data_IF_169992521307
#
_entry.id   IF_169992521307
#
_cell.length_a   1.000
_cell.length_b   1.000
_cell.length_c   1.000
_cell.angle_alpha   90.00
_cell.angle_beta   90.00
_cell.angle_gamma   90.00
#
_symmetry.space_group_name_H-M   'P 1'
#
loop_
_entity.id
_entity.type
_entity.pdbx_description
1 polymer ?
#
# COMPACT_ATOMS: atom_id res chain seq x y z
N UNK A 1 44.55 44.89 -8.07
CA UNK A 1 45.32 44.38 -8.19
C UNK A 1 44.83 42.69 -8.95
N UNK A 2 45.52 42.26 -9.78
CA UNK A 2 45.22 41.25 -10.63
C UNK A 2 45.88 39.90 -10.97
N UNK A 3 45.29 38.90 -10.51
CA UNK A 3 45.67 37.46 -10.80
C UNK A 3 46.25 36.48 -9.69
N UNK A 4 46.51 35.55 -9.59
CA UNK A 4 46.48 34.16 -10.49
C UNK A 4 46.32 33.03 -9.91
N UNK A 5 45.41 32.42 -10.49
CA UNK A 5 45.10 30.57 -10.18
C UNK A 5 46.44 30.03 -11.22
N UNK A 6 46.63 29.14 -10.44
CA UNK A 6 47.67 28.01 -10.91
C UNK A 6 46.76 26.30 -11.16
N UNK A 7 46.51 25.56 -12.32
CA UNK A 7 46.53 24.48 -12.19
C UNK A 7 47.59 23.81 -12.16
N UNK A 8 47.27 22.50 -12.01
CA UNK A 8 48.28 21.61 -12.41
C UNK A 8 48.09 20.21 -13.04
N UNK A 9 48.97 20.38 -14.50
CA UNK A 9 48.54 19.67 -16.03
C UNK A 9 49.47 18.15 -16.05
N UNK A 10 48.52 16.88 -16.01
CA UNK A 10 49.11 16.32 -17.14
C UNK A 10 50.17 15.80 -17.30
N UNK A 11 50.28 14.33 -16.92
CA UNK A 11 51.21 13.06 -17.95
C UNK A 11 50.21 11.72 -18.16
N UNK A 12 49.81 11.81 -19.06
CA UNK A 12 50.08 11.40 -20.55
C UNK A 12 51.09 10.00 -20.36
N UNK A 13 50.33 9.22 -21.17
CA UNK A 13 51.52 7.80 -21.70
C UNK A 13 50.95 6.32 -20.89
N UNK A 14 51.41 5.26 -21.57
CA UNK A 14 51.05 5.09 -23.08
C UNK A 14 50.56 3.61 -23.67
N UNK A 15 50.16 3.43 -24.87
CA UNK A 15 49.38 2.03 -25.34
C UNK A 15 50.83 1.34 -25.41
N UNK A 16 50.59 -0.17 -25.00
CA UNK A 16 51.22 -1.48 -25.74
C UNK A 16 49.85 -2.18 -26.12
N UNK A 17 50.18 -3.35 -27.28
CA UNK A 17 49.23 -3.78 -27.87
C UNK A 17 49.78 -5.18 -28.44
N UNK A 18 48.74 -6.32 -28.86
CA UNK A 18 48.85 -6.96 -30.18
C UNK A 18 49.41 -8.56 -29.92
N UNK A 19 48.95 -9.19 -30.82
CA UNK A 19 49.50 -10.53 -30.58
C UNK A 19 48.77 -11.75 -30.15
N UNK A 20 47.71 -12.76 -29.97
CA UNK A 20 47.80 -13.97 -31.61
C UNK A 20 48.32 -14.95 -31.13
N UNK A 21 47.93 -16.39 -30.75
CA UNK A 21 48.20 -17.34 -31.29
C UNK A 21 46.88 -18.37 -31.88
N UNK A 22 47.16 -18.60 -33.11
CA UNK A 22 45.81 -19.60 -33.64
C UNK A 22 46.77 -20.94 -33.91
N UNK A 23 45.50 -21.32 -34.05
CA UNK A 23 45.38 -22.99 -34.53
C UNK A 23 45.80 -24.38 -34.37
N UNK A 24 44.86 -25.26 -34.72
CA UNK A 24 45.21 -26.50 -34.84
C UNK A 24 44.34 -27.18 -34.48
N UNK A 25 43.42 -28.23 -33.99
CA UNK A 25 42.84 -28.92 -34.70
C UNK A 25 43.18 -30.47 -35.32
N UNK A 26 41.77 -31.33 -34.73
CA UNK A 26 41.63 -32.83 -35.46
C UNK A 26 40.19 -32.80 -34.74
N UNK A 27 39.30 -34.02 -35.86
CA UNK A 27 39.41 -34.60 -36.66
C UNK A 27 39.96 -35.97 -36.37
N UNK A 28 38.91 -36.89 -37.04
CA UNK A 28 38.53 -37.51 -37.44
C UNK A 28 36.96 -37.89 -37.53
N UNK A 29 35.80 -37.82 -37.44
CA UNK A 29 34.78 -37.97 -39.14
C UNK A 29 34.34 -39.83 -38.49
N UNK A 30 33.47 -39.65 -39.33
CA UNK A 30 32.48 -41.00 -40.07
C UNK A 30 31.21 -40.90 -40.67
N UNK A 31 30.98 -41.30 -42.32
CA UNK A 31 29.69 -41.56 -42.38
C UNK A 31 28.07 -40.40 -42.50
N UNK A 32 27.92 -40.50 -43.19
CA UNK A 32 26.53 -40.29 -43.74
C UNK A 32 26.45 -41.67 -44.61
N UNK A 33 25.11 -41.82 -45.54
CA UNK A 33 24.24 -40.91 -45.72
C UNK A 33 22.80 -41.25 -45.83
N UNK A 34 22.18 -40.39 -47.03
CA UNK A 34 20.86 -40.87 -48.12
C UNK A 34 19.38 -40.59 -47.89
N UNK A 35 18.53 -39.85 -48.29
CA UNK A 35 17.96 -39.89 -49.23
C UNK A 35 16.13 -40.94 -48.74
N UNK A 36 14.88 -39.82 -48.88
CA UNK A 36 13.84 -40.01 -49.91
C UNK A 36 12.63 -40.95 -49.68
N UNK A 37 11.78 -40.92 -49.48
CA UNK A 37 10.20 -41.44 -49.99
C UNK A 37 9.43 -41.68 -48.79
N UNK A 38 7.94 -41.06 -48.83
CA UNK A 38 6.65 -41.20 -48.92
C UNK A 38 6.27 -41.87 -49.95
N UNK A 39 4.98 -42.43 -49.90
CA UNK A 39 3.91 -42.62 -49.09
C UNK A 39 3.47 -43.86 -48.54
N UNK A 40 2.02 -43.92 -47.83
CA UNK A 40 0.80 -44.52 -48.58
C UNK A 40 0.32 -46.29 -47.56
N UNK A 41 -0.74 -45.76 -46.67
CA UNK A 41 -1.72 -46.61 -46.77
C UNK A 41 -1.99 -48.14 -47.03
N UNK A 42 -2.08 -48.82 -45.44
CA UNK A 42 -3.72 -49.34 -45.41
C UNK A 42 -4.12 -50.22 -44.12
N UNK A 43 -5.17 -49.57 -43.64
CA UNK A 43 -6.60 -49.95 -43.87
C UNK A 43 -7.20 -51.08 -43.21
N UNK A 44 -8.26 -51.10 -42.14
CA UNK A 44 -9.57 -52.12 -42.36
C UNK A 44 -9.83 -51.68 -40.58
N UNK A 45 -11.09 -50.94 -40.62
CA UNK A 45 -12.71 -51.41 -41.54
C UNK A 45 -13.38 -52.38 -40.39
N UNK A 46 -14.90 -52.09 -39.98
CA UNK A 46 -15.69 -51.28 -39.30
C UNK A 46 -17.14 -51.66 -38.37
N UNK A 47 -17.65 -50.69 -37.88
CA UNK A 47 -19.02 -50.39 -38.93
C UNK A 47 -19.41 -49.64 -38.22
N UNK A 48 -20.15 -48.60 -38.55
CA UNK A 48 -21.77 -48.43 -39.18
C UNK A 48 -22.94 -48.11 -38.13
N UNK A 49 -23.75 -47.86 -38.30
CA UNK A 49 -24.42 -46.41 -39.20
C UNK A 49 -25.12 -45.33 -38.52
N UNK A 50 -25.33 -44.33 -38.98
CA UNK A 50 -26.47 -43.46 -40.01
C UNK A 50 -27.64 -43.21 -38.78
N UNK A 51 -28.24 -41.82 -39.01
CA UNK A 51 -28.88 -40.82 -40.49
C UNK A 51 -28.90 -39.80 -39.27
N UNK A 52 -29.53 -38.69 -39.82
CA UNK A 52 -29.76 -37.61 -41.45
C UNK A 52 -29.71 -36.05 -41.40
N UNK A 53 -30.05 -35.52 -42.40
CA UNK A 53 -30.03 -33.85 -41.91
C UNK A 53 -31.64 -33.23 -42.88
N UNK A 54 -31.65 -32.21 -43.41
CA UNK A 54 -32.07 -30.63 -43.32
C UNK A 54 -32.88 -30.10 -44.25
N UNK A 55 -33.64 -29.13 -43.48
CA UNK A 55 -34.51 -28.02 -44.11
C UNK A 55 -34.20 -26.64 -43.35
N UNK A 56 -33.98 -25.89 -43.70
CA UNK A 56 -34.08 -24.66 -44.75
C UNK A 56 -36.06 -24.12 -44.49
N UNK A 57 -36.25 -22.75 -45.07
CA UNK A 57 -35.80 -22.06 -45.86
C UNK A 57 -35.72 -20.35 -45.46
N UNK A 58 -35.06 -19.45 -46.55
CA UNK A 58 -35.29 -18.00 -46.26
C UNK A 58 -36.79 -18.04 -47.03
N UNK A 59 -36.64 -16.06 -46.74
CA UNK A 59 -37.82 -15.32 -48.15
C UNK A 59 -38.63 -14.53 -47.05
N UNK A 60 -39.49 -12.75 -47.00
CA UNK A 60 -38.68 -12.15 -47.96
C UNK A 60 -39.50 -11.12 -48.06
N UNK A 61 -39.50 -9.73 -48.02
CA UNK A 61 -40.22 -7.93 -48.40
C UNK A 61 -40.76 -7.56 -47.03
N UNK A 62 -41.14 -6.86 -47.32
CA UNK A 62 -40.54 -5.38 -47.66
C UNK A 62 -41.80 -4.60 -47.93
N UNK A 63 -42.21 -2.81 -47.55
CA UNK A 63 -43.11 -2.09 -48.12
C UNK A 63 -45.04 -1.72 -48.04
N UNK A 64 -45.00 -0.75 -48.12
CA UNK A 64 -45.23 0.73 -48.11
C UNK A 64 -46.10 1.55 -47.82
N UNK A 65 -46.06 2.71 -47.71
CA UNK A 65 -46.37 3.89 -46.87
C UNK A 65 -47.87 3.81 -46.59
N UNK A 66 -48.54 4.49 -46.15
CA UNK A 66 -49.56 5.88 -46.36
C UNK A 66 -49.97 6.69 -44.97
N UNK A 67 -49.46 7.58 -44.37
CA UNK A 67 -49.75 9.08 -44.43
C UNK A 67 -51.39 9.59 -44.59
N UNK A 68 -51.47 10.52 -43.56
CA UNK A 68 -52.25 11.52 -43.33
C UNK A 68 -52.08 12.19 -41.57
N UNK A 69 -51.64 13.58 -42.07
CA UNK A 69 -52.39 14.71 -41.29
C UNK A 69 -52.89 15.80 -42.27
N UNK A 70 -54.07 16.56 -41.78
CA UNK A 70 -53.54 17.45 -40.74
C UNK A 70 -54.27 17.96 -39.69
N UNK A 71 -54.03 19.17 -39.16
CA UNK A 71 -54.15 20.82 -39.45
C UNK A 71 -52.94 21.69 -38.25
N UNK A 72 -53.45 23.04 -38.41
CA UNK A 72 -52.38 23.65 -37.78
C UNK A 72 -53.36 24.82 -37.07
N UNK A 73 -52.40 25.71 -35.78
CA UNK A 73 -52.71 27.03 -35.91
C UNK A 73 -51.13 27.27 -34.36
N UNK A 74 -50.08 28.17 -35.01
CA UNK A 74 -49.76 29.42 -35.33
C UNK A 74 -50.08 30.61 -34.76
N UNK A 75 -49.09 30.94 -34.11
CA UNK A 75 -49.25 32.15 -33.62
C UNK A 75 -47.81 32.78 -32.89
N UNK A 76 -46.82 32.72 -33.50
CA UNK A 76 -45.40 33.94 -34.05
C UNK A 76 -45.79 34.54 -32.41
N UNK A 77 -44.18 35.25 -31.91
CA UNK A 77 -43.61 35.99 -31.78
C UNK A 77 -42.16 36.09 -31.74
N UNK A 78 -41.12 37.00 -32.26
CA UNK A 78 -39.81 37.50 -32.14
C UNK A 78 -39.46 38.29 -31.93
N UNK A 79 -37.78 38.27 -31.13
CA UNK A 79 -36.76 39.08 -31.32
C UNK A 79 -37.35 40.51 -30.17
N UNK A 80 -36.20 40.57 -29.39
CA UNK A 80 -35.75 42.06 -28.64
C UNK A 80 -34.38 41.86 -27.98
N UNK A 81 -33.56 42.00 -27.76
CA UNK A 81 -32.15 42.16 -27.30
C UNK A 81 -32.52 43.20 -26.16
N UNK A 82 -31.54 43.99 -25.88
CA UNK A 82 -30.24 43.30 -25.01
C UNK A 82 -29.40 43.53 -23.53
N UNK A 83 -28.35 42.99 -23.37
CA UNK A 83 -27.29 43.08 -22.22
C UNK A 83 -27.61 43.65 -21.07
N UNK A 84 -26.91 43.32 -19.68
CA UNK A 84 -25.46 43.12 -19.94
C UNK A 84 -25.30 42.59 -18.61
N UNK A 85 -23.51 42.23 -18.64
CA UNK A 85 -22.75 41.72 -17.35
C UNK A 85 -22.88 41.15 -16.44
N UNK A 86 -22.27 40.13 -16.20
CA UNK A 86 -21.57 39.88 -14.42
C UNK A 86 -20.45 38.81 -15.20
N UNK A 87 -19.59 38.71 -14.49
CA UNK A 87 -18.21 37.71 -14.73
C UNK A 87 -18.14 36.07 -14.05
N UNK A 88 -17.48 35.29 -14.53
CA UNK A 88 -17.40 33.62 -14.15
C UNK A 88 -16.59 33.92 -12.54
N UNK A 89 -17.62 33.46 -11.41
CA UNK A 89 -16.60 32.64 -9.79
C UNK A 89 -16.35 31.49 -10.60
N UNK A 90 -15.28 31.03 -10.15
CA UNK A 90 -14.70 29.26 -10.32
C UNK A 90 -15.01 29.59 -8.49
N UNK A 91 -15.87 28.42 -8.49
CA UNK A 91 -15.82 28.17 -6.99
C UNK A 91 -14.91 26.13 -6.88
N UNK A 92 -13.74 26.77 -6.12
CA UNK A 92 -13.23 25.58 -5.53
C UNK A 92 -14.13 24.37 -4.45
N UNK A 93 -13.48 23.36 -4.81
CA UNK A 93 -14.37 22.38 -4.00
C UNK A 93 -14.58 22.48 -2.24
N UNK A 94 -15.55 22.17 -1.15
CA UNK A 94 -15.82 22.72 0.09
C UNK A 94 -14.16 21.64 0.82
N UNK A 95 -13.69 22.22 1.99
CA UNK A 95 -13.16 21.25 2.39
C UNK A 95 -13.73 20.80 3.72
N UNK A 96 -13.24 19.86 4.17
CA UNK A 96 -13.60 18.86 5.12
C UNK A 96 -13.50 19.81 6.72
N UNK A 97 -14.75 19.44 7.03
CA UNK A 97 -15.70 20.31 8.55
C UNK A 97 -14.63 19.74 9.45
N UNK A 98 -13.18 20.87 10.10
CA UNK A 98 -12.70 20.57 11.64
C UNK A 98 -14.08 21.17 12.41
N UNK A 99 -13.98 21.02 13.48
CA UNK A 99 -14.99 21.21 14.31
C UNK A 99 -14.92 20.92 15.79
N UNK A 100 -14.43 20.89 17.47
CA UNK A 100 -14.41 20.00 17.80
C UNK A 100 -16.04 20.98 19.01
N UNK A 101 -16.30 20.41 19.66
CA UNK A 101 -17.83 20.68 20.39
C UNK A 101 -18.31 19.33 21.64
N UNK A 102 -17.87 18.31 22.58
CA UNK A 102 -18.71 18.16 23.73
C UNK A 102 -19.81 17.80 23.54
N UNK A 103 -19.40 16.86 23.95
CA UNK A 103 -21.28 15.81 24.64
C UNK A 103 -20.73 14.52 24.99
N UNK A 104 -20.85 14.19 26.91
CA UNK A 104 -20.77 12.98 27.35
C UNK A 104 -22.16 11.96 26.53
N UNK A 105 -21.62 10.39 26.86
CA UNK A 105 -21.48 9.84 27.76
C UNK A 105 -21.04 8.15 28.11
N UNK A 106 -20.52 7.68 28.85
CA UNK A 106 -20.97 6.15 29.19
C UNK A 106 -20.71 4.98 28.23
N UNK A 107 -19.26 4.63 28.39
CA UNK A 107 -19.40 3.00 28.70
C UNK A 107 -19.34 1.72 27.68
N UNK A 108 -18.37 0.96 27.77
CA UNK A 108 -18.10 0.14 27.86
C UNK A 108 -16.86 -0.48 27.76
N UNK A 109 -15.99 -0.80 28.93
CA UNK A 109 -14.33 -0.65 29.54
C UNK A 109 -13.97 -2.36 29.94
N UNK A 110 -13.72 -3.10 28.66
CA UNK A 110 -12.64 -4.08 28.13
C UNK A 110 -11.51 -3.80 28.79
N UNK A 111 -10.92 -4.15 29.95
CA UNK A 111 -9.44 -3.62 30.30
C UNK A 111 -8.34 -5.24 30.12
N UNK A 112 -7.89 -5.10 29.06
CA UNK A 112 -6.78 -6.37 29.12
C UNK A 112 -5.27 -5.43 29.06
N UNK A 113 -5.22 -5.57 30.52
CA UNK A 113 -4.45 -6.00 31.82
C UNK A 113 -2.82 -5.83 31.10
N UNK A 114 -2.24 -4.71 31.62
CA UNK A 114 -0.54 -4.27 31.47
C UNK A 114 -0.27 -4.83 32.77
N UNK A 115 -0.14 -6.45 32.82
CA UNK A 115 0.05 -7.01 34.33
C UNK A 115 1.43 -6.96 34.55
N UNK A 116 1.91 -6.15 35.36
CA UNK A 116 3.41 -5.92 35.70
C UNK A 116 4.01 -6.93 36.72
N UNK A 117 5.52 -6.47 36.88
CA UNK A 117 5.88 -6.94 38.62
C UNK A 117 7.40 -8.01 38.51
N UNK A 118 8.72 -6.82 38.80
CA UNK A 118 9.77 -7.53 39.14
C UNK A 118 10.69 -6.40 39.98
N UNK A 119 10.04 -6.41 41.03
CA UNK A 119 10.80 -5.41 42.03
C UNK A 119 12.48 -5.95 42.35
N UNK A 120 13.53 -5.22 42.46
CA UNK A 120 14.31 -5.97 42.91
C UNK A 120 15.47 -4.66 44.03
N UNK A 121 14.64 -3.59 44.74
CA UNK A 121 15.19 -2.81 45.66
C UNK A 121 16.51 -2.90 46.19
N UNK A 122 17.11 -1.60 46.35
CA UNK A 122 18.58 -1.37 47.24
C UNK A 122 18.24 -0.47 47.91
N UNK A 123 18.24 -0.49 49.62
CA UNK A 123 17.80 0.69 50.44
C UNK A 123 19.56 1.10 50.69
N UNK A 124 19.72 2.69 51.02
CA UNK A 124 21.12 2.87 51.53
C UNK A 124 20.55 3.89 52.45
N UNK A 125 21.49 3.93 53.44
CA UNK A 125 21.67 4.69 54.73
C UNK A 125 22.61 5.90 54.62
N UNK A 126 21.76 6.54 55.42
CA UNK A 126 22.66 8.43 55.96
C UNK A 126 23.93 8.46 56.15
N UNK A 127 24.66 9.09 55.81
CA UNK A 127 25.76 9.94 56.29
C UNK A 127 27.23 9.30 56.70
N UNK A 128 28.25 9.99 55.93
CA UNK A 128 29.43 11.01 57.11
C UNK A 128 30.05 12.28 56.32
N UNK A 129 31.02 12.72 57.12
CA UNK A 129 30.76 14.09 56.69
C UNK A 129 32.76 14.41 56.65
N UNK A 130 33.36 14.50 55.80
CA UNK A 130 34.84 14.82 55.66
C UNK A 130 35.35 14.91 54.21
N UNK A 131 35.43 16.64 54.00
CA UNK A 131 36.78 17.53 53.18
C UNK A 131 37.76 16.69 52.20
N UNK A 132 37.98 17.89 51.61
CA UNK A 132 39.65 17.65 50.77
C UNK A 132 39.73 17.12 49.52
N UNK A 133 39.03 16.96 48.76
CA UNK A 133 39.21 16.14 47.17
C UNK A 133 39.39 16.85 46.11
N UNK A 134 39.80 18.19 45.57
CA UNK A 134 39.66 18.22 44.57
C UNK A 134 40.52 17.92 43.27
N UNK A 135 39.83 17.13 42.85
CA UNK A 135 40.58 16.33 41.69
C UNK A 135 40.03 15.37 40.57
N UNK A 136 38.95 16.09 39.47
CA UNK A 136 38.24 15.33 38.32
C UNK A 136 37.35 14.90 38.91
N UNK A 137 36.04 15.01 38.36
CA UNK A 137 34.66 14.33 39.05
C UNK A 137 33.23 14.01 38.12
N UNK A 138 33.40 15.23 37.05
CA UNK A 138 33.07 15.09 35.46
C UNK A 138 32.60 13.92 34.74
N UNK A 139 33.82 13.02 34.56
CA UNK A 139 34.18 12.19 33.93
C UNK A 139 33.65 10.68 33.89
N UNK A 140 33.58 10.37 34.87
CA UNK A 140 33.38 9.31 36.08
C UNK A 140 31.33 9.04 35.67
N UNK A 141 30.63 10.24 35.91
CA UNK A 141 29.52 10.31 36.24
C UNK A 141 28.80 10.23 34.78
N UNK A 142 29.01 10.92 34.09
CA UNK A 142 28.75 10.16 32.67
C UNK A 142 29.10 9.32 31.96
N UNK A 143 30.31 8.62 32.04
CA UNK A 143 30.97 7.14 31.46
C UNK A 143 29.69 6.51 32.51
N UNK A 144 29.04 6.66 33.68
CA UNK A 144 27.93 5.61 34.88
C UNK A 144 26.47 5.62 33.29
N UNK A 145 26.31 7.20 33.29
CA UNK A 145 24.39 7.30 32.59
C UNK A 145 25.23 6.89 31.28
N UNK A 146 25.98 7.05 30.80
CA UNK A 146 26.20 6.19 29.06
C UNK A 146 25.93 5.06 29.17
N UNK A 147 26.44 4.58 30.60
CA UNK A 147 26.89 2.91 29.96
C UNK A 147 25.32 1.84 30.54
N UNK A 148 24.74 3.00 31.17
CA UNK A 148 23.11 2.63 31.29
C UNK A 148 22.42 2.39 29.99
N UNK A 149 22.46 3.87 29.53
CA UNK A 149 21.55 4.26 28.35
C UNK A 149 22.18 2.88 27.50
N UNK A 150 23.73 2.36 27.22
CA UNK A 150 23.53 1.29 26.23
C UNK A 150 23.29 0.14 26.51
N UNK A 151 22.80 -0.19 27.60
CA UNK A 151 22.09 -1.25 28.37
C UNK A 151 20.89 -1.36 27.87
N UNK A 152 19.99 -0.25 27.99
CA UNK A 152 18.72 -0.06 27.57
C UNK A 152 18.52 -0.09 26.33
N UNK A 153 19.21 0.30 25.83
CA UNK A 153 19.33 0.55 24.26
C UNK A 153 19.39 -0.83 23.67
N UNK A 154 19.82 -1.70 24.24
CA UNK A 154 20.13 -3.10 23.68
C UNK A 154 18.82 -3.97 24.05
N UNK A 155 18.05 -3.49 25.52
CA UNK A 155 17.14 -4.43 25.98
C UNK A 155 15.61 -4.03 25.23
N UNK A 156 15.98 -2.50 24.43
CA UNK A 156 15.18 -2.46 23.46
C UNK A 156 14.84 -3.54 22.43
N UNK A 157 16.39 -3.57 21.29
CA UNK A 157 16.78 -3.95 20.44
C UNK A 157 16.38 -5.90 20.63
N UNK A 158 16.21 -6.54 21.84
CA UNK A 158 16.18 -7.40 22.31
C UNK A 158 14.57 -7.81 22.06
N UNK A 159 14.02 -6.65 21.98
CA UNK A 159 12.68 -6.62 21.76
C UNK A 159 11.37 -6.26 20.63
N UNK A 160 12.44 -5.51 19.89
CA UNK A 160 12.07 -5.28 19.03
C UNK A 160 12.76 -4.14 17.85
N UNK A 161 12.58 -4.02 16.80
CA UNK A 161 13.71 -3.27 15.66
C UNK A 161 13.26 -1.65 15.83
N UNK A 162 14.57 -0.84 16.07
CA UNK A 162 14.16 0.55 16.25
C UNK A 162 15.23 1.53 14.78
N UNK A 163 14.72 2.59 14.22
CA UNK A 163 14.96 3.14 13.51
C UNK A 163 16.26 4.02 14.34
N UNK A 164 17.58 4.44 14.08
CA UNK A 164 18.42 5.12 14.85
C UNK A 164 18.28 6.32 15.38
N UNK A 165 16.99 6.93 15.27
CA UNK A 165 16.19 8.09 15.75
C UNK A 165 15.16 7.69 16.88
N UNK A 166 14.81 7.03 15.95
CA UNK A 166 13.32 6.15 17.51
C UNK A 166 14.15 5.90 18.04
N UNK A 167 15.93 4.84 18.20
CA UNK A 167 16.06 4.70 19.60
C UNK A 167 16.54 5.95 20.25
N UNK A 168 16.97 6.62 20.04
CA UNK A 168 17.64 7.90 20.53
C UNK A 168 16.60 8.78 21.25
N UNK A 169 15.36 8.91 20.25
CA UNK A 169 14.03 9.25 21.21
C UNK A 169 12.90 8.66 21.97
N UNK A 170 13.27 7.21 22.30
CA UNK A 170 13.21 6.67 23.17
C UNK A 170 14.15 6.68 24.14
N UNK A 171 15.04 7.00 24.11
CA UNK A 171 16.05 7.17 25.53
C UNK A 171 16.22 8.65 25.83
N UNK A 172 15.41 9.13 25.07
CA UNK A 172 14.89 10.79 25.65
C UNK A 172 13.47 10.65 26.32
N UNK A 173 12.83 9.61 26.19
CA UNK A 173 11.88 9.45 26.62
C UNK A 173 11.80 9.03 27.90
N UNK A 174 13.18 7.72 28.35
CA UNK A 174 13.33 7.41 29.33
C UNK A 174 14.34 8.11 30.48
N UNK A 175 14.17 9.46 30.05
CA UNK A 175 15.00 10.53 30.96
C UNK A 175 16.53 10.56 30.06
N UNK A 176 16.69 10.07 29.63
CA UNK A 176 18.38 10.40 29.39
C UNK A 176 18.12 11.68 28.39
N UNK A 177 19.51 12.46 28.68
CA UNK A 177 20.01 13.24 27.58
C UNK A 177 20.24 13.05 26.32
N UNK A 178 19.21 14.16 25.02
CA UNK A 178 19.74 13.79 24.02
C UNK A 178 21.24 13.77 23.73
N UNK A 179 21.88 14.25 24.17
CA UNK A 179 23.71 13.81 24.22
C UNK A 179 24.15 12.59 24.55
N UNK A 180 23.84 12.04 25.46
CA UNK A 180 23.99 10.86 25.90
C UNK A 180 23.33 9.44 25.39
N UNK A 181 21.87 9.70 24.94
CA UNK A 181 21.43 8.89 23.97
C UNK A 181 21.65 8.99 22.70
N UNK A 182 22.14 9.73 21.81
CA UNK A 182 23.23 9.76 20.92
C UNK A 182 24.31 9.25 21.00
N UNK A 183 25.41 9.48 21.76
CA UNK A 183 26.51 9.09 22.05
C UNK A 183 26.33 7.34 22.97
N UNK A 184 25.18 7.04 23.09
CA UNK A 184 25.21 5.33 23.81
C UNK A 184 24.71 4.84 22.23
N UNK A 185 23.70 5.41 21.25
CA UNK A 185 23.50 4.51 19.91
C UNK A 185 24.44 4.73 19.06
N UNK A 186 24.98 5.97 19.06
CA UNK A 186 26.39 6.19 17.69
C UNK A 186 27.39 5.22 18.04
N UNK A 187 27.84 4.94 19.46
CA UNK A 187 28.73 4.09 20.29
C UNK A 187 28.49 2.93 20.11
N UNK A 188 27.28 2.23 19.53
CA UNK A 188 26.98 0.77 19.44
C UNK A 188 27.39 0.43 18.15
N UNK A 189 27.56 -0.77 17.79
CA UNK A 189 27.57 -1.37 16.84
C UNK A 189 26.41 -2.24 16.32
N UNK A 190 25.73 -1.63 15.68
CA UNK A 190 23.98 -1.40 15.52
C UNK A 190 24.30 -1.96 13.78
N UNK A 191 23.42 -2.69 13.52
CA UNK A 191 23.47 -2.59 11.61
C UNK A 191 21.70 -2.65 11.82
N UNK A 192 21.42 -1.25 11.53
CA UNK A 192 20.36 -0.61 11.07
C UNK A 192 19.51 -0.90 9.83
N UNK A 193 20.36 -1.70 9.19
CA UNK A 193 19.45 -2.33 8.15
C UNK A 193 19.30 -3.39 8.23
N UNK A 194 19.52 -4.74 9.36
CA UNK A 194 18.81 -5.57 9.78
C UNK A 194 17.53 -5.17 10.71
N UNK A 195 17.80 -3.99 11.53
CA UNK A 195 16.68 -3.42 12.52
C UNK A 195 15.54 -3.34 11.62
N UNK A 196 15.61 -2.60 10.36
CA UNK A 196 14.60 -2.31 9.00
C UNK A 196 14.24 -3.45 8.93
N UNK A 197 14.67 -4.33 8.39
CA UNK A 197 13.84 -5.54 7.88
C UNK A 197 13.20 -6.44 9.46
N UNK A 198 13.70 -6.64 10.20
CA UNK A 198 13.14 -6.66 11.66
C UNK A 198 11.72 -6.54 12.03
N UNK A 199 11.60 -4.93 11.91
CA UNK A 199 10.62 -3.67 12.09
C UNK A 199 9.68 -4.41 10.84
N UNK A 200 10.22 -4.45 9.67
CA UNK A 200 9.73 -4.89 8.35
C UNK A 200 8.72 -6.23 8.23
N UNK A 201 9.35 -7.18 9.10
CA UNK A 201 8.60 -8.41 9.11
C UNK A 201 7.62 -8.68 10.23
N UNK A 202 7.80 -7.92 11.46
CA UNK A 202 6.94 -7.35 12.61
C UNK A 202 6.13 -7.35 12.37
N UNK A 203 5.70 -5.83 11.22
CA UNK A 203 4.52 -5.28 10.56
C UNK A 203 3.35 -6.47 10.16
N UNK A 204 4.38 -7.24 9.21
CA UNK A 204 3.67 -8.05 8.05
C UNK A 204 2.87 -9.19 9.40
N UNK A 205 3.61 -9.27 9.92
CA UNK A 205 3.05 -10.59 10.94
C UNK A 205 1.79 -10.13 11.96
N UNK A 206 0.89 -8.71 11.43
CA UNK A 206 -0.19 -8.04 12.56
C UNK A 206 -0.94 -7.31 11.20
N UNK A 207 -0.52 -6.89 10.61
CA UNK A 207 -0.82 -5.92 9.48
C UNK A 207 -0.61 -6.06 7.95
N UNK A 208 -1.36 -6.55 6.98
CA UNK A 208 -1.26 -6.52 5.68
C UNK A 208 -0.83 -5.16 4.61
N UNK A 209 0.73 -5.04 4.29
CA UNK A 209 0.84 -3.98 3.44
C UNK A 209 1.07 -3.86 2.10
N UNK A 210 0.80 -2.98 1.47
CA UNK A 210 1.67 -2.67 0.35
C UNK A 210 3.02 -2.86 0.37
N UNK A 211 3.57 -2.71 -0.76
CA UNK A 211 5.40 -2.69 -0.92
C UNK A 211 5.50 -1.24 -0.42
N UNK A 212 5.19 -0.21 -1.07
CA UNK A 212 5.05 1.53 -1.33
C UNK A 212 4.66 1.76 0.26
N UNK A 213 3.42 0.94 0.92
CA UNK A 213 2.61 1.41 2.23
C UNK A 213 4.10 1.05 3.20
N UNK A 214 4.61 -0.17 3.41
CA UNK A 214 5.61 -0.72 4.16
C UNK A 214 6.76 0.31 4.19
N UNK A 215 7.31 0.42 3.05
CA UNK A 215 8.23 1.80 2.66
C UNK A 215 7.70 2.79 3.91
N UNK A 216 7.10 3.33 3.61
CA UNK A 216 6.34 4.86 3.75
C UNK A 216 6.10 4.49 5.59
N UNK A 217 5.98 3.67 5.94
CA UNK A 217 5.58 3.18 7.52
C UNK A 217 6.99 3.57 7.72
N UNK A 218 8.01 2.38 7.77
CA UNK A 218 9.55 2.48 8.20
C UNK A 218 10.00 4.11 7.73
N UNK A 219 9.57 4.74 6.91
CA UNK A 219 10.34 6.32 6.27
C UNK A 219 9.40 7.11 7.61
N UNK A 220 8.41 6.71 8.19
CA UNK A 220 7.95 7.80 8.82
C UNK A 220 8.64 7.22 10.68
N UNK A 221 8.79 5.91 10.70
CA UNK A 221 9.55 5.69 11.93
C UNK A 221 10.97 6.37 12.24
N UNK A 222 11.20 6.61 11.04
CA UNK A 222 12.67 7.01 10.75
C UNK A 222 14.10 6.66 10.16
N UNK A 223 13.80 5.13 9.82
CA UNK A 223 14.70 4.83 8.93
C UNK A 223 14.48 5.35 7.77
N UNK A 224 15.90 5.71 6.90
CA UNK A 224 16.43 6.27 5.77
C UNK A 224 15.56 5.65 5.02
N UNK A 225 15.11 6.35 3.39
CA UNK A 225 14.78 5.78 2.33
C UNK A 225 15.16 4.62 2.10
N UNK A 226 17.14 4.47 1.91
CA UNK A 226 17.64 3.45 1.35
C UNK A 226 17.44 2.36 2.25
N UNK A 227 17.44 2.29 3.89
CA UNK A 227 17.30 1.39 4.77
C UNK A 227 15.37 0.64 4.81
N UNK A 228 14.42 2.18 4.72
CA UNK A 228 13.06 0.95 4.57
C UNK A 228 12.82 0.69 3.12
N UNK A 229 13.42 0.78 1.48
CA UNK A 229 13.52 0.13 0.34
C UNK A 229 14.30 -1.18 0.75
N UNK A 230 15.50 -0.86 1.00
CA UNK A 230 16.08 -1.77 1.27
C UNK A 230 15.57 -3.24 1.97
N UNK A 231 14.66 -3.04 3.40
CA UNK A 231 13.91 -3.94 4.59
C UNK A 231 12.80 -4.61 3.53
N UNK A 232 12.17 -3.85 2.82
CA UNK A 232 11.12 -4.36 2.27
C UNK A 232 11.23 -5.44 1.08
N UNK A 233 12.47 -4.85 -0.01
CA UNK A 233 13.06 -5.63 -1.07
C UNK A 233 13.85 -6.71 -0.27
N UNK A 234 14.06 -7.08 0.77
CA UNK A 234 14.57 -7.96 1.67
C UNK A 234 13.80 -9.19 2.05
N UNK A 235 12.68 -8.59 2.45
CA UNK A 235 11.35 -9.66 3.00
C UNK A 235 10.95 -10.34 2.12
N UNK A 236 10.74 -9.73 0.77
CA UNK A 236 10.32 -10.46 -0.31
C UNK A 236 8.74 -10.41 -0.54
N UNK A 237 7.86 -9.15 0.13
CA UNK A 237 6.76 -9.30 0.65
C UNK A 237 5.65 -9.90 -1.07
N UNK A 238 4.96 -10.70 -0.62
CA UNK A 238 4.07 -11.32 -1.57
C UNK A 238 2.89 -10.36 -1.96
N UNK A 239 2.73 -9.10 -2.40
CA UNK A 239 2.10 -8.12 -2.85
C UNK A 239 0.50 -8.60 -3.09
N UNK A 240 0.67 -10.08 -4.22
CA UNK A 240 -0.87 -10.30 -4.61
C UNK A 240 -1.10 -10.88 -3.49
N UNK A 241 -0.84 -11.84 -2.42
CA UNK A 241 -1.47 -12.20 -0.74
C UNK A 241 -1.97 -11.15 0.03
N UNK A 242 -0.80 -10.01 0.30
CA UNK A 242 -1.16 -8.88 0.73
C UNK A 242 -2.28 -8.10 0.38
N UNK A 243 -2.53 -7.70 -0.78
CA UNK A 243 -3.86 -7.08 -1.63
C UNK A 243 -4.88 -7.86 -1.16
N UNK A 244 -4.97 -9.25 -1.29
CA UNK A 244 -5.94 -10.39 -0.55
C UNK A 244 -5.99 -10.22 0.70
N UNK A 245 -5.12 -10.31 1.62
CA UNK A 245 -5.18 -9.63 3.02
C UNK A 245 -5.90 -8.43 3.74
N UNK A 246 -5.81 -7.40 2.86
CA UNK A 246 -5.94 -6.12 3.01
C UNK A 246 -7.22 -5.77 2.72
N UNK A 247 -7.51 -6.32 1.46
CA UNK A 247 -9.21 -6.71 1.01
C UNK A 247 -9.94 -6.90 2.12
N UNK A 248 -9.48 -8.37 2.25
CA UNK A 248 -10.53 -8.86 3.46
C UNK A 248 -10.32 -8.68 5.01
N UNK A 249 -9.58 -7.32 5.56
CA UNK A 249 -9.60 -6.85 6.73
C UNK A 249 -10.51 -5.49 6.24
N UNK A 250 -10.86 -4.98 5.73
CA UNK A 250 -11.44 -4.01 4.90
C UNK A 250 -12.81 -4.32 4.80
N UNK A 251 -13.00 -5.56 4.17
CA UNK A 251 -14.84 -6.37 4.57
C UNK A 251 -15.00 -7.03 5.69
N UNK A 252 -14.17 -7.15 6.45
CA UNK A 252 -14.11 -7.49 8.16
C UNK A 252 -14.83 -6.49 9.00
N UNK A 253 -14.81 -5.39 8.72
CA UNK A 253 -14.86 -3.87 9.12
C UNK A 253 -15.61 -2.90 8.95
N UNK A 254 -16.15 -2.96 7.66
CA UNK A 254 -17.24 -1.90 7.15
C UNK A 254 -17.55 -2.69 5.67
N UNK A 255 -18.72 -2.46 4.98
CA UNK A 255 -19.50 -2.72 4.14
C UNK A 255 -18.88 -1.93 2.56
N UNK A 256 -18.25 -2.43 2.01
CA UNK A 256 -17.64 -1.35 0.46
C UNK A 256 -18.13 -1.78 -0.34
N UNK A 257 -18.10 -1.17 -1.64
CA UNK A 257 -18.61 -1.63 -2.89
C UNK A 257 -16.50 -2.30 -3.68
N UNK A 258 -17.26 -2.91 -4.89
CA UNK A 258 -16.21 -3.71 -5.58
C UNK A 258 -15.28 -2.51 -6.24
N UNK A 259 -15.78 -1.01 -6.57
CA UNK A 259 -14.80 -0.12 -6.94
C UNK A 259 -14.01 0.52 -5.91
N UNK A 260 -15.03 0.86 -4.62
CA UNK A 260 -14.46 1.57 -2.90
C UNK A 260 -13.31 0.77 -2.64
N UNK A 261 -13.24 -0.32 -2.86
CA UNK A 261 -12.13 -1.34 -2.33
C UNK A 261 -11.00 -1.42 -3.19
N UNK A 262 -11.27 -0.95 -4.34
CA UNK A 262 -10.17 -1.24 -5.29
C UNK A 262 -9.37 0.01 -5.30
N UNK A 263 -9.93 1.23 -5.12
CA UNK A 263 -9.98 2.73 -5.04
C UNK A 263 -9.10 2.53 -3.75
N UNK A 264 -9.34 1.95 -2.22
CA UNK A 264 -8.49 1.81 -1.38
C UNK A 264 -7.53 1.15 -1.18
N UNK A 265 -7.73 0.23 -1.79
CA UNK A 265 -6.05 -0.73 -2.10
C UNK A 265 -5.26 0.09 -2.95
N UNK A 266 -5.69 0.85 -4.03
CA UNK A 266 -4.59 2.44 -4.53
C UNK A 266 -3.78 2.84 -4.02
N UNK A 267 -5.27 3.82 -3.07
CA UNK A 267 -4.32 4.65 -2.24
C UNK A 267 -3.57 3.97 -1.32
N UNK A 268 -3.91 3.08 -0.60
CA UNK A 268 -2.96 2.37 -0.08
C UNK A 268 -1.54 2.18 -0.51
N UNK A 269 -1.24 2.03 -1.96
CA UNK A 269 0.34 1.82 -2.45
C UNK A 269 0.23 0.55 -3.23
N UNK A 270 -1.01 0.03 -3.58
CA UNK A 270 -1.11 -1.34 -4.11
C UNK A 270 -1.06 -0.85 -5.58
N UNK A 271 -0.39 -1.29 -6.50
CA UNK A 271 -1.08 -0.98 -8.31
C UNK A 271 -2.33 -1.01 -8.49
N UNK A 272 -2.79 -0.88 -9.38
CA UNK A 272 -4.12 -1.01 -9.75
C UNK A 272 -4.59 -2.84 -10.92
N UNK A 273 -3.17 -3.22 -10.91
CA UNK A 273 -3.43 -4.68 -11.42
C UNK A 273 -3.28 -5.53 -9.67
N UNK A 274 -2.85 -5.33 -8.62
CA UNK A 274 -2.96 -6.00 -7.80
C UNK A 274 -3.84 -5.62 -7.14
N UNK A 275 -4.50 -4.79 -7.05
CA UNK A 275 -5.91 -4.16 -6.26
C UNK A 275 -6.79 -4.99 -6.74
N UNK A 276 -6.81 -4.77 -8.31
CA UNK A 276 -8.30 -5.30 -8.81
C UNK A 276 -8.26 -7.06 -9.04
N UNK A 277 -7.16 -7.74 -9.44
CA UNK A 277 -6.91 -8.90 -9.28
C UNK A 277 -7.37 -9.80 -7.30
N UNK A 278 -6.82 -8.85 -6.49
CA UNK A 278 -7.13 -8.88 -5.40
C UNK A 278 -8.63 -9.47 -4.38
N UNK A 279 -9.06 -8.05 -5.66
CA UNK A 279 -10.94 -8.03 -5.31
C UNK A 279 -11.62 -9.09 -5.97
N UNK A 280 -11.16 -9.10 -7.41
CA UNK A 280 -11.76 -10.36 -8.32
C UNK A 280 -11.38 -11.71 -7.83
N UNK A 281 -10.33 -11.85 -7.15
CA UNK A 281 -10.23 -13.38 -6.39
C UNK A 281 -10.89 -13.27 -5.33
N UNK A 282 -11.98 -12.42 -4.43
CA UNK A 282 -13.00 -12.75 -3.39
C UNK A 282 -14.36 -13.43 -3.67
N UNK A 283 -14.88 -14.25 -3.13
CA UNK A 283 -16.15 -14.84 -2.80
C UNK A 283 -16.83 -14.11 -2.22
N UNK A 284 -17.44 -12.49 -2.99
CA UNK A 284 -18.31 -11.58 -2.02
C UNK A 284 -19.92 -11.32 -2.54
N UNK A 285 -20.57 -11.54 -1.49
CA UNK A 285 -22.13 -11.25 -1.76
C UNK A 285 -22.15 -9.23 -1.95
N UNK A 286 -21.32 -8.84 -2.64
CA UNK A 286 -21.54 -7.50 -3.04
C UNK A 286 -22.88 -6.57 -3.06
N UNK A 287 -24.19 -7.27 -2.63
CA UNK A 287 -25.73 -6.51 -2.28
C UNK A 287 -25.74 -6.69 -0.72
N UNK A 288 -24.91 -7.98 -0.19
CA UNK A 288 -24.94 -7.74 1.06
C UNK A 288 -23.51 -6.78 1.69
N UNK A 289 -22.90 -6.47 1.14
CA UNK A 289 -21.86 -5.47 1.28
C UNK A 289 -23.01 -3.75 0.98
N UNK A 290 -23.86 -3.64 0.22
CA UNK A 290 -24.52 -2.90 0.14
C UNK A 290 -25.49 -2.62 1.05
N UNK A 291 -25.42 -3.91 1.62
CA UNK A 291 -26.77 -4.25 2.92
C UNK A 291 -26.02 -3.02 4.55
N UNK A 292 -24.75 -4.06 4.63
CA UNK A 292 -24.47 -3.48 5.28
C UNK A 292 -23.42 -1.87 5.85
N UNK A 293 -23.75 -1.44 4.44
CA UNK A 293 -23.42 -0.33 3.77
C UNK A 293 -24.07 1.09 4.49
N UNK A 294 -25.37 0.66 3.79
CA UNK A 294 -27.13 0.93 4.45
C UNK A 294 -27.66 0.92 5.54
N UNK A 295 -26.95 0.46 6.30
CA UNK A 295 -26.91 0.20 7.77
C UNK A 295 -26.50 1.07 8.64
N UNK A 296 -25.08 0.52 8.42
CA UNK A 296 -24.03 1.68 8.71
C UNK A 296 -24.45 3.24 8.86
N UNK A 297 -25.00 3.40 7.48
CA UNK A 297 -25.64 4.73 7.47
C UNK A 297 -26.89 5.25 8.43
N UNK A 298 -27.86 4.54 7.91
CA UNK A 298 -28.88 4.15 9.05
C UNK A 298 -28.95 4.62 10.30
N UNK A 299 -28.09 3.49 10.71
CA UNK A 299 -27.27 3.84 12.42
C UNK A 299 -26.79 5.09 12.82
N UNK A 300 -26.16 6.34 11.88
CA UNK A 300 -25.72 7.48 12.48
C UNK A 300 -26.74 8.63 11.60
N UNK A 301 -27.11 8.40 10.42
CA UNK A 301 -27.81 9.47 9.63
C UNK A 301 -29.56 8.86 9.34
N UNK A 302 -30.35 10.10 9.80
CA UNK A 302 -31.20 9.50 8.99
C UNK A 302 -31.64 10.57 7.60
N UNK A 303 -31.67 8.96 6.39
CA UNK A 303 -31.81 9.36 5.21
C UNK A 303 -33.08 8.82 4.74
N UNK A 304 -32.95 9.43 3.63
CA UNK A 304 -34.67 8.37 2.66
C UNK A 304 -33.78 7.38 2.11
N UNK A 305 -34.83 6.63 1.37
CA UNK A 305 -34.21 5.34 0.82
C UNK A 305 -33.91 5.87 -0.99
N UNK A 306 -34.69 7.03 -1.39
CA UNK A 306 -33.67 7.56 -2.83
C UNK A 306 -32.52 8.02 -1.92
N UNK A 307 -32.18 8.85 -1.28
CA UNK A 307 -31.01 9.75 -1.00
C UNK A 307 -29.74 8.34 -0.17
N UNK A 308 -30.42 7.43 -0.12
CA UNK A 308 -29.44 6.46 0.46
C UNK A 308 -28.66 5.45 -0.68
N UNK A 309 -30.08 5.21 -1.70
CA UNK A 309 -29.52 4.62 -3.15
C UNK A 309 -28.68 5.28 -3.69
N UNK A 310 -28.71 6.97 -3.69
CA UNK A 310 -28.08 7.89 -4.62
C UNK A 310 -26.74 8.23 -4.08
N UNK A 311 -26.39 7.47 -2.84
CA UNK A 311 -25.31 7.67 -2.13
C UNK A 311 -24.27 6.49 -2.41
N UNK A 312 -25.01 5.21 -1.85
CA UNK A 312 -24.19 3.98 -2.24
C UNK A 312 -24.00 4.03 -3.86
N UNK A 313 -24.33 4.49 -4.58
CA UNK A 313 -24.03 4.40 -6.32
C UNK A 313 -22.99 5.58 -6.90
N UNK A 314 -23.15 6.49 -5.52
CA UNK A 314 -21.66 7.35 -5.31
C UNK A 314 -20.33 7.09 -4.55
N UNK A 315 -20.57 5.98 -3.83
CA UNK A 315 -19.97 5.27 -3.69
C UNK A 315 -19.27 4.16 -4.30
N UNK A 316 -20.30 3.58 -5.33
CA UNK A 316 -19.29 3.11 -5.94
C UNK A 316 -20.05 1.34 -6.78
N UNK A 317 -21.22 1.19 -5.37
CA UNK A 317 -22.15 0.18 -5.84
C UNK A 317 -22.90 0.39 -7.32
N UNK A 318 -23.42 -0.67 -7.77
CA UNK A 318 -23.69 -0.47 -8.66
C UNK A 318 -25.62 -0.37 -8.55
N UNK A 319 -26.56 0.16 -9.51
CA UNK A 319 -27.59 0.74 -8.90
C UNK A 319 -28.78 -0.34 -8.24
N UNK A 320 -28.63 -1.60 -9.12
CA UNK A 320 -28.95 -2.91 -8.63
C UNK A 320 -28.84 -3.26 -6.99
N UNK A 321 -27.15 -2.86 -6.85
CA UNK A 321 -26.95 -3.31 -5.11
C UNK A 321 -27.24 -2.52 -4.42
N UNK A 322 -27.14 -1.20 -4.76
CA UNK A 322 -27.62 -0.05 -3.53
C UNK A 322 -28.96 -0.56 -3.51
N UNK A 323 -30.31 -0.70 -4.60
CA UNK A 323 -31.44 -0.87 -4.58
C UNK A 323 -32.01 -2.17 -3.51
N UNK A 324 -31.20 -3.16 -3.82
CA UNK A 324 -30.94 -4.13 -2.73
C UNK A 324 -30.78 -3.65 -1.18
N UNK A 325 -29.89 -3.64 -1.19
CA UNK A 325 -28.57 -3.16 0.16
C UNK A 325 -29.57 -2.27 1.09
N UNK A 326 -30.04 -1.30 0.65
CA UNK A 326 -31.19 -0.32 1.19
C UNK A 326 -32.58 -0.73 0.98
N UNK A 327 -33.45 -1.82 0.68
CA UNK A 327 -34.22 -2.70 0.53
C UNK A 327 -34.05 -4.06 2.20
N UNK A 328 -32.82 -4.67 2.20
CA UNK A 328 -32.04 -5.30 3.22
C UNK A 328 -32.29 -4.66 4.65
N UNK A 329 -31.70 -3.28 4.38
CA UNK A 329 -31.59 -2.20 5.60
C UNK A 329 -33.00 -1.87 6.17
N UNK A 330 -34.04 -1.88 5.34
CA UNK A 330 -35.25 -1.97 5.84
C UNK A 330 -36.00 -0.90 5.18
N UNK A 331 -35.41 0.06 4.44
CA UNK A 331 -36.79 0.79 3.59
C UNK A 331 -37.06 0.50 2.51
#
# INVERSE_FOLDING_TARGET
MTRTRTPLLLTTGAMAALALATGCAAEEEVSAPATTSTPSSSTMAATAAASSSPDALASSSAMVSSASTPSAASSENTAGAESETDAPTTSAPPAAPTGSGESETEGDEDSFEASAVAEAGAESDEGDDSDGGSGTSGDTAGSGELASARSQARSYLEFTGFSRTGLIDQLEYEGYSNAVATEAVDGMDIDFDAEALQSAESYLEHTAFSGEGLQGQLEFEGYTPEQAAGAVAAVGVDTASEAVESARSYLKHSGMSESGLIDQLEYEGFSAEEAASAVEGLDVDWAAEAAESAASYLKHTSMSRSALIDQLVFEGFTPPQAEAGVSAAGL
#
